data_IF_605160356707
#
_entry.id   IF_605160356707
#
_cell.length_a   1.000
_cell.length_b   1.000
_cell.length_c   1.000
_cell.angle_alpha   90.00
_cell.angle_beta   90.00
_cell.angle_gamma   90.00
#
_symmetry.space_group_name_H-M   'P 1'
#
loop_
_entity.id
_entity.type
_entity.pdbx_description
1 polymer ?
#
# COMPACT_ATOMS: atom_id res chain seq x y z
N UNK A 1 8.30 -29.37 -13.86
CA UNK A 1 8.19 -29.83 -14.81
C UNK A 1 7.20 -29.60 -15.99
N UNK A 2 7.83 -29.60 -17.06
CA UNK A 2 6.76 -29.32 -18.33
C UNK A 2 5.97 -30.99 -18.51
N UNK A 3 4.56 -30.58 -18.74
CA UNK A 3 4.06 -31.32 -19.32
C UNK A 3 3.44 -31.83 -20.90
N UNK A 4 3.45 -30.05 -21.49
CA UNK A 4 3.69 -30.26 -23.17
C UNK A 4 3.72 -29.17 -23.24
N UNK A 5 4.12 -28.53 -24.68
CA UNK A 5 4.89 -27.05 -24.83
C UNK A 5 4.05 -25.89 -24.50
N UNK A 6 2.80 -26.48 -24.07
CA UNK A 6 2.06 -24.75 -23.56
C UNK A 6 1.43 -25.15 -21.89
N UNK A 7 2.30 -26.28 -21.24
CA UNK A 7 1.99 -26.58 -20.37
C UNK A 7 2.82 -26.74 -19.19
N UNK A 8 3.17 -26.11 -17.62
CA UNK A 8 4.24 -26.61 -17.12
C UNK A 8 3.41 -26.82 -15.42
N UNK A 9 3.93 -27.60 -15.19
CA UNK A 9 3.79 -27.92 -13.40
C UNK A 9 4.51 -27.56 -12.99
N UNK A 10 4.18 -26.64 -11.68
CA UNK A 10 5.09 -26.28 -10.66
C UNK A 10 4.67 -26.29 -9.22
N UNK A 11 5.57 -27.75 -8.68
CA UNK A 11 5.72 -28.23 -7.58
C UNK A 11 6.05 -26.92 -6.42
N UNK A 12 5.36 -26.57 -5.35
CA UNK A 12 5.91 -26.02 -3.85
C UNK A 12 6.37 -26.75 -3.02
N UNK A 13 7.96 -26.70 -2.42
CA UNK A 13 7.47 -27.75 -1.41
C UNK A 13 7.29 -26.32 -0.01
N UNK A 14 6.90 -26.34 0.75
CA UNK A 14 6.28 -25.95 1.90
C UNK A 14 7.19 -26.90 3.50
N UNK A 15 7.98 -25.64 4.43
CA UNK A 15 8.22 -25.89 5.46
C UNK A 15 7.42 -26.62 6.46
N UNK A 16 7.14 -27.27 7.51
CA UNK A 16 6.08 -27.11 8.24
C UNK A 16 5.83 -26.24 9.03
N UNK A 17 6.50 -25.46 9.59
CA UNK A 17 6.25 -24.47 10.46
C UNK A 17 6.26 -22.88 10.08
N UNK A 18 5.55 -22.74 9.13
CA UNK A 18 5.06 -21.18 8.59
C UNK A 18 4.11 -20.28 9.24
N UNK A 19 4.68 -19.33 9.24
CA UNK A 19 3.87 -17.95 9.96
C UNK A 19 3.26 -17.12 8.74
N UNK A 20 2.30 -16.64 9.11
CA UNK A 20 1.54 -16.05 7.98
C UNK A 20 2.46 -14.78 7.28
N UNK A 21 3.62 -14.57 7.55
CA UNK A 21 4.35 -13.77 7.01
C UNK A 21 5.21 -14.35 6.03
N UNK A 22 5.42 -15.68 6.42
CA UNK A 22 6.15 -16.31 5.82
C UNK A 22 5.67 -17.14 4.62
N UNK A 23 4.47 -17.32 4.63
CA UNK A 23 3.79 -17.80 3.36
C UNK A 23 3.51 -16.33 2.54
N UNK A 24 3.16 -14.74 3.11
CA UNK A 24 3.02 -14.03 2.20
C UNK A 24 4.97 -13.62 1.58
N UNK A 25 5.55 -13.76 1.95
CA UNK A 25 7.15 -13.90 1.17
C UNK A 25 7.05 -14.91 0.18
N UNK A 26 6.34 -16.36 0.27
CA UNK A 26 6.01 -17.23 -0.36
C UNK A 26 5.89 -16.46 -1.76
N UNK A 27 4.65 -16.21 -1.49
CA UNK A 27 3.50 -15.66 -2.67
C UNK A 27 4.58 -14.26 -3.29
N UNK A 28 4.88 -13.47 -2.55
CA UNK A 28 5.87 -12.36 -3.56
C UNK A 28 6.95 -13.28 -4.05
N UNK A 29 7.79 -13.97 -3.90
CA UNK A 29 8.86 -15.49 -4.48
C UNK A 29 8.15 -15.88 -5.67
N UNK A 30 7.17 -16.44 -5.59
CA UNK A 30 6.25 -16.82 -6.12
C UNK A 30 5.68 -16.02 -7.91
N UNK A 31 5.80 -14.88 -7.38
CA UNK A 31 5.65 -13.27 -8.57
C UNK A 31 6.78 -13.55 -9.13
N UNK A 32 7.68 -13.45 -8.44
CA UNK A 32 8.95 -12.66 -9.31
C UNK A 32 9.57 -14.46 -10.06
N UNK A 33 9.12 -15.03 -9.25
CA UNK A 33 9.51 -16.64 -10.19
C UNK A 33 8.75 -16.67 -11.73
N UNK A 34 7.08 -16.64 -11.56
CA UNK A 34 6.30 -16.28 -12.67
C UNK A 34 6.54 -15.44 -13.57
N UNK A 35 6.77 -14.35 -13.34
CA UNK A 35 7.26 -13.18 -13.90
C UNK A 35 8.92 -13.17 -14.86
N UNK A 36 9.50 -13.88 -14.51
CA UNK A 36 10.93 -14.38 -14.86
C UNK A 36 10.59 -15.28 -15.96
N UNK A 37 10.04 -16.22 -15.60
CA UNK A 37 9.79 -17.41 -16.61
C UNK A 37 8.51 -16.73 -17.58
N UNK A 38 8.07 -15.58 -17.61
CA UNK A 38 6.97 -15.09 -19.17
C UNK A 38 5.65 -15.76 -18.53
N UNK A 39 5.12 -16.53 -17.52
CA UNK A 39 4.18 -16.94 -17.25
C UNK A 39 2.63 -16.41 -17.03
N UNK A 40 1.88 -16.40 -17.79
CA UNK A 40 0.71 -15.44 -17.88
C UNK A 40 -0.69 -15.89 -17.47
N UNK A 41 -0.93 -17.77 -17.51
CA UNK A 41 -2.59 -18.11 -17.17
C UNK A 41 -1.55 -18.97 -15.47
N UNK A 42 -2.21 -18.51 -14.51
CA UNK A 42 -1.41 -19.72 -13.74
C UNK A 42 -2.57 -20.02 -13.12
N UNK A 43 -2.84 -21.24 -12.47
CA UNK A 43 -3.78 -22.13 -12.23
C UNK A 43 -3.34 -22.79 -11.13
N UNK A 44 -3.97 -22.02 -9.42
CA UNK A 44 -3.08 -22.72 -8.45
C UNK A 44 -4.30 -23.65 -7.82
N UNK A 45 -3.93 -25.03 -7.78
CA UNK A 45 -5.04 -25.65 -7.36
C UNK A 45 -4.86 -25.69 -5.40
N UNK A 46 -5.96 -25.58 -4.92
CA UNK A 46 -6.29 -25.14 -3.65
C UNK A 46 -6.21 -26.29 -2.72
N UNK A 47 -6.91 -27.19 -3.11
CA UNK A 47 -7.11 -28.56 -2.56
C UNK A 47 -5.67 -29.04 -1.91
N UNK A 48 -4.40 -28.75 -2.91
CA UNK A 48 -2.94 -29.31 -2.36
C UNK A 48 -2.58 -28.69 -1.28
N UNK A 49 -2.72 -27.41 -0.81
CA UNK A 49 -2.87 -26.58 0.42
C UNK A 49 -3.05 -27.51 1.40
N UNK A 50 -1.87 -28.21 2.22
CA UNK A 50 -2.69 -28.78 4.07
C UNK A 50 -2.56 -27.75 4.64
N UNK A 51 -3.72 -26.98 5.01
CA UNK A 51 -3.57 -26.09 6.16
C UNK A 51 -4.08 -26.80 7.36
N UNK A 52 -3.10 -26.10 8.78
CA UNK A 52 -3.27 -26.17 9.83
C UNK A 52 -4.85 -25.29 10.03
N UNK A 53 -5.43 -25.74 11.25
CA UNK A 53 -6.68 -25.74 11.58
C UNK A 53 -6.19 -24.11 12.21
N UNK A 54 -7.77 -23.33 10.86
CA UNK A 54 -7.73 -21.60 10.70
C UNK A 54 -6.30 -20.93 10.15
N UNK A 55 -5.41 -21.54 9.71
CA UNK A 55 -4.89 -21.03 8.58
C UNK A 55 -5.47 -20.98 7.61
N UNK A 56 -5.01 -19.80 6.92
CA UNK A 56 -5.89 -19.40 5.36
C UNK A 56 -4.46 -19.49 4.49
N UNK A 57 -3.85 -20.00 4.18
CA UNK A 57 -2.95 -20.61 3.51
C UNK A 57 -2.22 -19.49 2.29
N UNK A 58 -3.89 -20.01 1.48
CA UNK A 58 -4.34 -19.69 -0.18
C UNK A 58 -4.42 -18.16 0.19
N UNK A 59 -5.31 -17.33 1.15
CA UNK A 59 -5.56 -15.81 1.57
C UNK A 59 -3.95 -15.47 1.75
N UNK A 60 -3.09 -15.90 2.30
CA UNK A 60 -1.81 -14.87 2.62
C UNK A 60 -0.87 -15.67 1.51
N UNK A 61 -0.87 -16.63 0.85
CA UNK A 61 -0.44 -16.78 -0.14
C UNK A 61 -0.41 -15.97 -1.23
N UNK A 62 -2.09 -15.51 -1.81
CA UNK A 62 -2.20 -14.55 -2.77
C UNK A 62 -2.12 -13.46 -2.81
N UNK A 63 -2.22 -12.95 -1.21
CA UNK A 63 -1.83 -11.32 -0.63
C UNK A 63 -0.39 -10.98 -0.71
N UNK A 64 0.38 -11.70 -0.36
CA UNK A 64 1.73 -11.94 -0.58
C UNK A 64 1.96 -11.78 -2.73
N UNK A 65 1.32 -12.48 -3.19
CA UNK A 65 1.61 -12.46 -4.46
C UNK A 65 1.53 -10.76 -4.88
N UNK A 66 -0.02 -10.64 -4.43
CA UNK A 66 -0.56 -9.23 -5.30
C UNK A 66 0.23 -8.32 -5.08
N UNK A 67 0.72 -8.23 -3.33
CA UNK A 67 1.63 -7.38 -2.75
C UNK A 67 2.80 -6.96 -3.40
N UNK A 68 3.58 -7.80 -4.12
CA UNK A 68 4.69 -8.07 -4.70
C UNK A 68 4.49 -7.58 -6.61
N UNK A 69 2.91 -7.75 -6.77
CA UNK A 69 2.77 -7.10 -7.99
C UNK A 69 2.86 -6.11 -8.07
N UNK A 70 3.07 -4.96 -7.18
CA UNK A 70 2.78 -3.74 -7.45
C UNK A 70 3.57 -3.06 -8.42
N UNK A 71 3.09 -2.11 -8.94
CA UNK A 71 4.18 -1.51 -10.27
C UNK A 71 3.19 0.01 -10.12
N UNK A 72 4.15 1.10 -10.15
CA UNK A 72 4.04 2.42 -10.20
C UNK A 72 4.63 2.84 -11.74
N UNK A 73 3.49 2.67 -12.14
CA UNK A 73 4.02 3.09 -13.58
C UNK A 73 3.35 4.03 -14.42
N UNK A 74 2.86 5.09 -14.04
CA UNK A 74 2.08 6.46 -14.14
C UNK A 74 2.74 7.36 -15.65
N UNK A 75 3.41 7.71 -14.80
CA UNK A 75 4.66 8.23 -15.17
C UNK A 75 5.44 8.03 -17.26
N UNK A 76 5.48 7.06 -17.18
CA UNK A 76 6.24 5.39 -18.66
C UNK A 76 5.38 5.78 -19.46
N UNK A 77 5.80 6.43 -20.39
CA UNK A 77 5.46 6.13 -21.68
C UNK A 77 5.28 5.17 -22.44
N UNK A 78 5.98 3.48 -22.31
CA UNK A 78 5.47 2.61 -22.51
C UNK A 78 4.83 1.53 -21.15
N UNK A 79 3.45 1.59 -21.02
CA UNK A 79 2.80 0.52 -19.73
C UNK A 79 3.07 -0.53 -20.11
N UNK A 80 3.74 -1.51 -19.72
CA UNK A 80 3.78 -2.38 -19.33
C UNK A 80 2.45 -2.96 -18.79
N UNK A 81 1.57 -3.97 -19.34
CA UNK A 81 0.63 -4.54 -18.63
C UNK A 81 0.81 -5.89 -18.16
N UNK A 82 0.48 -5.84 -16.38
CA UNK A 82 0.84 -7.05 -16.54
C UNK A 82 -0.14 -7.57 -16.33
N UNK A 83 -0.34 -8.68 -17.18
CA UNK A 83 -1.04 -9.46 -18.29
C UNK A 83 -1.09 -10.89 -17.47
N UNK A 84 -0.25 -10.77 -16.45
CA UNK A 84 -0.65 -12.53 -15.32
C UNK A 84 -2.07 -12.47 -14.75
N UNK A 85 -2.46 -13.86 -15.01
CA UNK A 85 -4.02 -14.19 -14.68
C UNK A 85 -4.00 -15.00 -13.71
N UNK A 86 -4.77 -14.93 -12.30
CA UNK A 86 -4.22 -16.32 -11.75
C UNK A 86 -5.50 -16.50 -11.38
N UNK A 87 -6.10 -18.32 -11.35
CA UNK A 87 -7.05 -18.88 -10.88
C UNK A 87 -6.88 -20.01 -10.10
N UNK A 88 -7.71 -19.40 -8.92
CA UNK A 88 -7.79 -20.42 -7.96
C UNK A 88 -8.92 -21.90 -8.57
N UNK A 89 -8.34 -23.22 -8.41
CA UNK A 89 -8.95 -24.60 -8.70
C UNK A 89 -9.27 -25.01 -7.33
N UNK A 90 -10.26 -25.34 -7.45
CA UNK A 90 -10.64 -26.58 -6.00
C UNK A 90 -11.33 -25.75 -5.35
N UNK A 91 -12.18 -26.33 -4.24
CA UNK A 91 -12.67 -26.22 -2.98
C UNK A 91 -12.39 -24.94 -2.11
N UNK A 92 -12.33 -23.56 -1.91
CA UNK A 92 -12.15 -22.90 -1.44
C UNK A 92 -12.26 -22.84 -0.08
N UNK A 93 -11.42 -23.19 1.34
CA UNK A 93 -11.84 -23.31 2.47
C UNK A 93 -12.58 -21.97 2.96
N UNK A 94 -13.05 -21.88 4.11
CA UNK A 94 -14.39 -20.99 4.63
C UNK A 94 -13.44 -19.68 5.22
N UNK A 95 -12.29 -19.96 5.63
CA UNK A 95 -11.23 -18.77 6.09
C UNK A 95 -10.64 -17.94 4.73
N UNK A 96 -10.53 -18.73 3.58
CA UNK A 96 -10.31 -17.75 2.47
C UNK A 96 -11.25 -16.87 2.16
N UNK A 97 -12.59 -17.29 2.09
CA UNK A 97 -13.86 -16.56 1.76
C UNK A 97 -13.93 -15.50 2.66
N UNK A 98 -13.77 -15.85 3.95
CA UNK A 98 -14.04 -14.87 5.46
C UNK A 98 -13.01 -13.76 5.03
N UNK A 99 -11.75 -14.08 4.80
CA UNK A 99 -10.78 -13.23 4.84
C UNK A 99 -10.13 -12.03 3.45
N UNK A 100 -10.93 -12.69 2.32
CA UNK A 100 -10.92 -12.25 0.78
C UNK A 100 -11.46 -10.38 1.38
N UNK A 101 -12.30 -9.81 1.73
CA UNK A 101 -12.39 -8.53 1.98
C UNK A 101 -11.35 -7.78 2.27
N UNK A 102 -10.68 -8.73 3.67
CA UNK A 102 -9.83 -7.93 4.64
C UNK A 102 -8.46 -7.84 3.27
N UNK A 103 -8.25 -8.91 3.03
CA UNK A 103 -6.87 -8.21 2.29
C UNK A 103 -7.09 -7.44 1.13
N UNK A 104 -7.95 -7.69 0.14
CA UNK A 104 -8.43 -6.74 -0.65
C UNK A 104 -8.31 -5.63 -0.04
N UNK A 105 -8.88 -4.95 1.61
CA UNK A 105 -8.64 -3.83 1.72
C UNK A 105 -7.21 -3.22 2.09
N UNK A 106 -6.42 -4.36 2.78
CA UNK A 106 -5.14 -3.83 3.16
C UNK A 106 -4.37 -4.26 1.80
N UNK A 107 -4.09 -4.54 0.69
CA UNK A 107 -3.65 -4.20 -0.78
C UNK A 107 -4.23 -3.15 -1.12
N UNK A 108 -5.40 -2.57 -1.06
CA UNK A 108 -5.81 -1.21 -1.39
C UNK A 108 -5.46 -0.29 -0.80
N UNK A 109 -5.10 -0.19 0.54
CA UNK A 109 -4.41 0.76 1.29
C UNK A 109 -3.04 1.16 0.95
N UNK A 110 -2.28 -0.43 1.21
CA UNK A 110 -1.18 -0.75 0.62
C UNK A 110 -0.80 -0.20 -0.65
N UNK A 111 -1.47 -0.01 -1.61
CA UNK A 111 -1.08 0.16 -3.01
C UNK A 111 -1.16 1.93 -3.24
N UNK A 112 -2.16 2.30 -2.28
CA UNK A 112 -2.41 4.07 -2.35
C UNK A 112 -1.25 4.32 -1.45
N UNK A 113 -0.63 4.19 -0.34
CA UNK A 113 0.35 4.48 0.13
C UNK A 113 1.39 4.25 -0.44
N UNK A 114 1.59 2.92 -1.38
CA UNK A 114 2.85 3.20 -2.33
C UNK A 114 2.61 4.28 -3.75
N UNK A 115 1.56 4.53 -3.85
CA UNK A 115 1.65 5.40 -4.98
C UNK A 115 1.65 7.06 -4.30
N UNK A 116 1.47 7.15 -3.26
CA UNK A 116 1.75 9.00 -2.52
C UNK A 116 3.46 8.59 -2.38
N UNK A 117 3.65 7.69 -2.18
CA UNK A 117 5.44 7.78 -1.63
C UNK A 117 6.11 7.97 -3.15
N UNK A 118 5.64 7.04 -3.98
CA UNK A 118 5.63 7.25 -5.60
C UNK A 118 5.85 8.04 -6.21
N UNK A 119 4.93 9.46 -6.11
CA UNK A 119 4.65 10.78 -6.85
C UNK A 119 6.11 11.86 -6.40
N UNK A 120 6.03 12.07 -7.53
CA UNK A 120 7.16 12.95 -7.00
C UNK A 120 6.63 14.59 -6.55
N UNK A 121 7.30 14.85 -5.76
CA UNK A 121 6.73 16.19 -5.30
C UNK A 121 6.08 17.62 -6.08
N UNK A 122 6.66 17.58 -7.40
CA UNK A 122 6.31 18.58 -8.24
C UNK A 122 4.69 18.06 -8.51
N UNK A 123 4.17 16.77 -8.40
CA UNK A 123 2.67 16.62 -8.34
C UNK A 123 2.18 16.36 -6.92
N UNK A 124 2.90 15.82 -5.99
CA UNK A 124 2.62 15.26 -4.84
C UNK A 124 2.81 16.59 -3.61
N UNK A 125 2.44 17.63 -3.50
CA UNK A 125 2.63 18.96 -2.89
C UNK A 125 1.67 19.15 -2.20
N UNK A 126 1.66 19.70 -0.76
CA UNK A 126 0.47 19.62 0.05
C UNK A 126 -1.22 19.77 -0.30
N UNK A 127 -1.02 20.79 -0.92
CA UNK A 127 -2.49 21.21 -1.28
C UNK A 127 -2.96 20.16 -1.99
N UNK A 128 -2.66 19.33 -3.58
CA UNK A 128 -2.60 18.06 -3.65
C UNK A 128 -2.87 16.94 -3.16
N UNK A 129 -2.09 16.73 -2.09
CA UNK A 129 -2.17 16.01 -0.60
C UNK A 129 -3.22 15.40 -0.31
N UNK A 130 -3.46 17.11 0.28
CA UNK A 130 -5.01 17.42 1.34
C UNK A 130 -6.07 16.97 0.31
N UNK A 131 -5.92 17.31 -1.04
CA UNK A 131 -7.15 17.15 -2.04
C UNK A 131 -7.26 15.61 -2.12
N UNK A 132 -6.52 14.66 -2.27
CA UNK A 132 -6.43 13.22 -2.55
C UNK A 132 -7.12 12.81 -1.13
N UNK A 133 -6.72 13.27 0.14
CA UNK A 133 -7.06 12.59 0.93
C UNK A 133 -8.42 12.86 1.42
N UNK A 134 -8.86 14.24 0.82
CA UNK A 134 -10.58 13.88 1.15
C UNK A 134 -11.25 12.96 0.17
N UNK A 135 -10.54 12.42 -0.93
CA UNK A 135 -11.48 11.77 -1.63
C UNK A 135 -11.86 10.17 -0.66
N UNK A 136 -11.33 10.16 0.41
CA UNK A 136 -11.37 9.25 1.33
C UNK A 136 -12.94 8.97 1.99
N UNK A 137 -14.08 10.34 1.68
CA UNK A 137 -15.00 10.24 2.15
C UNK A 137 -15.83 9.61 1.55
N UNK A 138 -15.66 8.77 0.63
CA UNK A 138 -16.02 7.68 -0.34
C UNK A 138 -16.45 6.17 0.41
N UNK A 139 -15.23 6.27 1.46
CA UNK A 139 -15.47 4.98 2.29
C UNK A 139 -16.20 5.35 3.43
N UNK A 140 -17.05 6.36 3.66
CA UNK A 140 -17.64 6.63 5.26
C UNK A 140 -16.55 7.14 5.85
N UNK A 141 -14.99 7.91 5.80
CA UNK A 141 -14.72 8.58 6.87
C UNK A 141 -15.29 9.58 6.72
N UNK A 142 -14.89 10.39 8.20
CA UNK A 142 -15.25 11.93 8.10
C UNK A 142 -13.69 12.41 7.54
N UNK A 143 -12.91 13.29 7.04
CA UNK A 143 -12.14 13.94 6.35
C UNK A 143 -11.80 15.61 6.66
N UNK A 144 -11.82 16.41 7.64
CA UNK A 144 -11.32 17.43 7.90
C UNK A 144 -9.91 18.08 7.28
N UNK A 145 -9.97 19.23 6.34
CA UNK A 145 -8.96 19.52 6.07
C UNK A 145 -8.24 21.04 6.68
N UNK A 146 -7.39 21.12 7.49
CA UNK A 146 -7.13 22.40 8.15
C UNK A 146 -5.91 23.18 7.07
N UNK A 147 -6.44 24.21 6.65
CA UNK A 147 -5.32 25.05 5.92
C UNK A 147 -4.35 26.21 6.67
N UNK A 148 -3.55 26.93 5.75
CA UNK A 148 -2.68 28.03 6.55
C UNK A 148 -3.59 28.66 7.08
N UNK A 149 -5.07 29.12 6.73
CA UNK A 149 -5.65 29.95 7.64
C UNK A 149 -6.26 29.89 9.19
N UNK A 150 -6.39 28.68 9.15
CA UNK A 150 -7.06 27.74 10.34
C UNK A 150 -5.97 27.76 11.45
N UNK A 151 -5.32 27.03 10.89
CA UNK A 151 -3.59 26.49 11.72
C UNK A 151 -3.13 27.81 12.37
N UNK A 152 -3.06 28.87 11.66
CA UNK A 152 -2.63 29.71 12.55
C UNK A 152 -3.65 30.27 13.51
N UNK A 153 -5.35 30.59 13.44
CA UNK A 153 -6.27 30.28 14.27
C UNK A 153 -5.98 29.47 15.27
N UNK A 154 -5.78 28.42 15.00
CA UNK A 154 -5.48 27.43 15.80
C UNK A 154 -4.18 27.46 16.74
N UNK A 155 -2.99 27.90 16.67
CA UNK A 155 -2.05 28.24 16.77
C UNK A 155 -0.56 26.90 16.77
N UNK A 156 -1.24 26.53 15.54
CA UNK A 156 0.22 25.43 14.75
C UNK A 156 1.41 26.20 14.14
N UNK A 157 1.97 26.93 15.10
CA UNK A 157 2.93 28.16 14.17
C UNK A 157 4.37 27.24 13.91
N UNK A 158 4.80 26.15 14.48
CA UNK A 158 5.97 25.33 14.54
C UNK A 158 5.44 24.77 13.17
N UNK A 159 4.18 23.86 12.41
CA UNK A 159 3.95 23.21 11.68
C UNK A 159 3.86 24.67 10.50
N UNK A 160 3.45 25.51 10.52
CA UNK A 160 3.82 26.65 9.71
C UNK A 160 4.84 27.37 9.56
N UNK A 161 5.59 27.18 10.57
CA UNK A 161 7.29 28.00 10.30
C UNK A 161 8.09 26.82 9.45
N UNK A 162 7.67 25.51 9.75
CA UNK A 162 8.34 24.26 8.42
C UNK A 162 7.70 24.85 7.23
N UNK A 163 6.52 25.24 6.71
CA UNK A 163 5.94 25.68 5.53
C UNK A 163 6.57 26.76 5.03
N UNK A 164 6.91 27.53 5.77
CA UNK A 164 6.92 29.30 6.04
C UNK A 164 7.92 29.36 4.78
N UNK A 165 8.63 28.84 3.87
CA UNK A 165 9.45 28.96 2.85
C UNK A 165 9.03 28.80 1.59
N UNK A 166 7.76 27.72 1.35
CA UNK A 166 7.13 27.16 0.38
C UNK A 166 6.04 28.43 -0.38
N UNK A 167 5.80 28.37 -1.24
CA UNK A 167 4.79 29.18 -1.92
C UNK A 167 3.64 28.10 -2.09
N UNK A 168 3.85 26.85 -1.41
CA UNK A 168 2.55 25.74 -1.38
C UNK A 168 2.07 26.26 0.44
N UNK A 169 0.76 25.96 0.47
CA UNK A 169 -0.31 26.40 2.47
C UNK A 169 1.12 24.98 2.64
N UNK A 170 0.77 25.11 3.90
CA UNK A 170 0.81 23.86 4.85
C UNK A 170 -0.96 23.44 5.24
N UNK A 171 -0.60 22.04 5.65
CA UNK A 171 -2.23 21.69 5.76
C UNK A 171 -2.37 20.83 7.10
N UNK A 172 -3.25 20.45 7.60
CA UNK A 172 -3.11 19.32 8.83
C UNK A 172 -4.65 18.85 8.16
N UNK A 173 -4.91 17.11 8.25
CA UNK A 173 -5.88 16.59 7.81
C UNK A 173 -6.12 15.77 9.04
N UNK A 174 -7.46 15.41 8.96
CA UNK A 174 -8.06 14.84 10.23
C UNK A 174 -9.04 13.80 9.66
N UNK A 175 -8.67 12.85 9.76
CA UNK A 175 -9.17 11.14 9.09
C UNK A 175 -10.17 10.89 10.35
N UNK A 176 -11.43 10.61 11.03
CA UNK A 176 -12.43 9.90 11.49
C UNK A 176 -12.95 8.62 10.88
N UNK A 177 -12.57 7.82 11.57
CA UNK A 177 -13.54 6.80 11.59
C UNK A 177 -14.33 6.05 12.93
N UNK A 178 -15.53 6.31 13.06
CA UNK A 178 -16.51 5.33 13.80
C UNK A 178 -17.02 4.41 14.06
N UNK A 179 -15.87 3.35 13.86
CA UNK A 179 -16.63 1.90 13.50
C UNK A 179 -17.12 1.17 14.74
N UNK A 180 -16.62 1.60 16.33
CA UNK A 180 -17.38 1.12 17.11
C UNK A 180 -18.36 2.15 18.12
N UNK A 181 -18.96 1.56 18.72
CA UNK A 181 -20.25 2.29 19.35
C UNK A 181 -19.67 2.43 21.07
N UNK A 182 -18.44 2.25 21.37
CA UNK A 182 -18.12 2.32 22.42
C UNK A 182 -17.64 4.08 22.99
N UNK A 183 -17.84 4.47 24.40
CA UNK A 183 -17.26 5.78 24.31
C UNK A 183 -16.45 6.00 24.60
N UNK A 184 -15.29 4.73 24.50
CA UNK A 184 -14.01 4.82 24.86
C UNK A 184 -13.58 6.18 24.07
N UNK A 185 -12.01 6.57 24.26
CA UNK A 185 -11.12 7.61 23.83
C UNK A 185 -10.80 7.08 22.34
N UNK A 186 -10.78 7.90 21.35
CA UNK A 186 -10.35 6.89 20.22
C UNK A 186 -9.20 6.73 20.32
N UNK A 187 -8.44 5.57 19.42
CA UNK A 187 -7.07 5.60 19.22
C UNK A 187 -6.49 6.83 18.12
N UNK A 188 -5.27 7.24 17.87
CA UNK A 188 -4.80 8.38 17.19
C UNK A 188 -3.55 7.93 17.18
N UNK A 189 -3.16 7.81 15.72
CA UNK A 189 -2.06 7.66 14.42
C UNK A 189 -1.76 9.10 14.20
N UNK A 190 -0.22 9.28 14.43
CA UNK A 190 0.25 10.66 13.91
C UNK A 190 1.00 10.42 13.03
N UNK A 191 1.10 10.72 11.63
CA UNK A 191 1.80 10.90 10.22
C UNK A 191 2.82 11.86 9.94
N UNK A 192 3.91 12.44 10.13
CA UNK A 192 4.99 13.40 9.18
C UNK A 192 4.14 13.20 7.89
N UNK A 193 4.01 14.74 6.99
CA UNK A 193 3.33 14.48 5.94
C UNK A 193 4.18 15.91 5.36
N UNK A 194 5.80 15.87 5.45
CA UNK A 194 6.23 16.43 4.23
C UNK A 194 6.52 16.12 2.94
N UNK A 195 5.95 16.91 2.24
CA UNK A 195 5.94 15.91 0.81
C UNK A 195 7.39 16.22 -0.06
N UNK A 196 7.80 17.06 0.28
CA UNK A 196 9.35 17.15 -0.14
C UNK A 196 10.20 18.06 0.70
N UNK A 197 11.57 17.75 1.29
CA UNK A 197 11.97 18.00 2.27
C UNK A 197 14.30 18.62 1.30
N UNK A 198 13.95 19.62 1.03
CA UNK A 198 15.45 20.56 1.02
C UNK A 198 15.99 20.59 1.58
N UNK A 199 15.70 20.74 3.08
CA UNK A 199 16.57 21.00 4.01
C UNK A 199 16.37 22.69 4.51
N UNK A 200 16.12 23.65 3.96
CA UNK A 200 15.67 24.72 3.87
C UNK A 200 17.14 25.75 3.78
N UNK A 201 17.40 26.73 4.29
CA UNK A 201 18.61 27.30 4.64
C UNK A 201 20.18 26.45 4.51
N UNK A 202 19.69 25.17 5.29
CA UNK A 202 20.58 24.06 5.75
C UNK A 202 20.35 22.94 4.43
N UNK A 203 20.78 23.69 3.30
CA UNK A 203 20.42 22.71 1.43
C UNK A 203 20.86 21.53 1.76
N UNK A 204 19.98 20.15 1.40
CA UNK A 204 20.87 18.86 1.73
C UNK A 204 21.18 18.80 -0.02
N UNK A 205 22.36 18.45 0.41
CA UNK A 205 23.42 17.69 -0.95
C UNK A 205 22.58 16.77 -1.79
N UNK A 206 22.42 16.84 -3.17
CA UNK A 206 21.71 16.32 -4.09
C UNK A 206 21.16 14.95 -3.83
N UNK A 207 22.52 14.09 -3.46
CA UNK A 207 22.76 12.94 -3.10
C UNK A 207 21.76 11.79 -1.98
N UNK A 208 21.45 13.44 -0.71
CA UNK A 208 20.62 12.80 0.33
C UNK A 208 19.58 13.57 -0.33
N UNK A 209 18.87 14.38 -1.22
CA UNK A 209 17.47 14.95 -1.64
C UNK A 209 17.03 14.22 -2.97
N UNK A 210 17.15 13.81 -3.44
CA UNK A 210 16.86 12.84 -4.09
C UNK A 210 15.60 11.74 -3.31
N UNK A 211 15.78 10.92 -2.38
CA UNK A 211 15.23 10.74 -1.63
C UNK A 211 13.90 11.00 -1.25
N UNK A 212 13.56 12.50 -1.04
CA UNK A 212 13.02 13.70 0.16
C UNK A 212 11.56 13.19 -0.60
N UNK A 213 11.23 12.49 -1.79
CA UNK A 213 9.67 12.53 -2.20
C UNK A 213 9.11 11.29 -1.22
N UNK A 214 9.62 10.59 -0.21
CA UNK A 214 9.31 9.36 1.10
C UNK A 214 9.22 10.58 2.17
N UNK A 215 9.36 11.70 2.05
CA UNK A 215 9.73 12.34 3.59
C UNK A 215 8.11 12.48 4.24
N UNK A 216 7.00 11.87 3.29
CA UNK A 216 5.63 12.02 3.69
C UNK A 216 5.14 10.87 3.78
N UNK A 217 5.52 9.06 3.59
CA UNK A 217 5.59 8.09 4.02
C UNK A 217 5.01 7.75 4.98
N UNK A 218 5.67 8.54 6.53
CA UNK A 218 4.69 8.02 7.65
C UNK A 218 3.09 8.68 7.52
N UNK A 219 3.18 9.93 6.96
CA UNK A 219 1.79 9.99 6.95
C UNK A 219 0.60 9.14 5.54
N UNK A 220 1.50 8.77 4.88
CA UNK A 220 0.72 7.63 3.63
C UNK A 220 0.61 6.33 4.36
N UNK A 221 1.37 6.32 5.54
CA UNK A 221 0.85 4.82 6.16
C UNK A 221 -0.18 5.15 7.38
N UNK A 222 -0.25 6.41 7.81
CA UNK A 222 -1.32 6.31 8.74
C UNK A 222 -2.81 6.68 7.92
N UNK A 223 -2.74 6.92 6.79
CA UNK A 223 -3.78 6.85 5.85
C UNK A 223 -4.47 5.52 5.56
#
# INVERSE_FOLDING_TARGET
FNINENTTFILISLKKDLKDSDIENLGGEFYNFIKKNSFKNISIITGSAQNKPGMDFIGHFVHGLKLKSYEFNIYKSKKVKNDITINLVGKQNTSFTKNKLKFKALEEGTFFTRDLVSEPGNVLHPDEYAKRLTQLRKYGLKVTVYDKKKLKKLGFNALLGVGQGSIRGSYLVTIEWKGNKSKSNPLAFVGKGVCFDTGGYSLKPARFMEDMTYDMAGSAAVV
#
